data_IF_962172816753
#
_entry.id   IF_962172816753
#
_cell.length_a   1.000
_cell.length_b   1.000
_cell.length_c   1.000
_cell.angle_alpha   90.00
_cell.angle_beta   90.00
_cell.angle_gamma   90.00
#
_symmetry.space_group_name_H-M   'P 1'
#
loop_
_entity.id
_entity.type
_entity.pdbx_description
1 polymer ?
#
# COMPACT_ATOMS: atom_id res chain seq x y z
N UNK A 1 -17.74 -26.88 12.74
CA UNK A 1 -16.51 -26.17 13.00
C UNK A 1 -16.45 -25.16 14.20
N UNK A 2 -16.20 -25.42 15.15
CA UNK A 2 -16.48 -24.77 16.46
C UNK A 2 -15.39 -23.50 16.37
N UNK A 3 -15.39 -22.13 16.39
CA UNK A 3 -14.58 -21.22 16.42
C UNK A 3 -14.06 -20.81 17.93
N UNK A 4 -13.44 -21.34 17.88
CA UNK A 4 -12.87 -21.47 19.52
C UNK A 4 -11.71 -19.99 19.74
N UNK A 5 -12.71 -18.86 19.76
CA UNK A 5 -11.99 -17.58 20.68
C UNK A 5 -11.58 -17.84 22.28
N UNK A 6 -9.92 -17.74 22.43
CA UNK A 6 -9.96 -18.07 23.64
C UNK A 6 -9.77 -16.76 24.52
N UNK A 7 -10.98 -16.52 25.69
CA UNK A 7 -11.76 -15.79 26.53
C UNK A 7 -11.26 -14.63 27.12
N UNK A 8 -9.83 -14.08 26.14
CA UNK A 8 -8.72 -12.83 26.71
C UNK A 8 -8.44 -12.12 25.31
N UNK A 9 -8.66 -12.51 25.03
CA UNK A 9 -8.25 -11.42 23.18
C UNK A 9 -9.30 -10.45 22.56
N UNK A 10 -9.10 -9.30 22.09
CA UNK A 10 -9.88 -8.76 21.73
C UNK A 10 -10.17 -8.84 20.35
N UNK A 11 -11.15 -9.36 19.90
CA UNK A 11 -11.50 -9.65 18.55
C UNK A 11 -12.37 -8.89 17.75
N UNK A 12 -11.80 -8.18 16.76
CA UNK A 12 -12.60 -7.44 15.81
C UNK A 12 -13.26 -8.05 14.43
N UNK A 13 -14.55 -8.11 14.20
CA UNK A 13 -15.61 -8.84 13.73
C UNK A 13 -15.37 -7.64 12.22
N UNK A 14 -15.28 -8.33 11.04
CA UNK A 14 -15.11 -7.63 10.22
C UNK A 14 -15.82 -8.16 8.79
N UNK A 15 -16.68 -7.82 8.32
CA UNK A 15 -17.46 -8.53 6.85
C UNK A 15 -16.16 -8.40 5.62
N UNK A 16 -16.31 -10.25 5.19
CA UNK A 16 -15.12 -10.70 4.35
C UNK A 16 -15.36 -10.17 3.16
N UNK A 17 -16.67 -9.67 2.64
CA UNK A 17 -16.95 -8.96 1.24
C UNK A 17 -16.28 -7.70 0.98
N UNK A 18 -16.44 -6.93 2.30
CA UNK A 18 -16.41 -5.19 1.91
C UNK A 18 -15.22 -4.89 2.96
N UNK A 19 -14.88 -5.83 3.59
CA UNK A 19 -13.86 -5.21 4.71
C UNK A 19 -14.57 -4.17 6.09
N UNK A 20 -15.68 -4.13 5.66
CA UNK A 20 -16.40 -2.94 6.66
C UNK A 20 -16.42 -3.71 8.21
N UNK A 21 -15.98 -3.16 9.14
CA UNK A 21 -16.14 -3.37 10.91
C UNK A 21 -17.51 -3.54 10.61
N UNK A 22 -17.90 -4.61 11.91
CA UNK A 22 -19.29 -4.75 12.56
C UNK A 22 -19.13 -4.34 13.74
N UNK A 23 -19.79 -3.10 14.26
CA UNK A 23 -19.60 -2.63 15.27
C UNK A 23 -20.34 -2.61 16.37
N UNK A 24 -21.45 -2.95 16.13
CA UNK A 24 -22.58 -3.64 17.29
C UNK A 24 -23.89 -4.47 16.41
N UNK A 25 -24.84 -5.15 17.46
CA UNK A 25 -25.80 -5.91 16.69
C UNK A 25 -26.60 -5.60 15.66
N UNK A 26 -26.97 -4.11 15.78
CA UNK A 26 -28.06 -3.01 14.67
C UNK A 26 -26.83 -3.31 13.42
N UNK A 27 -25.92 -3.24 13.38
CA UNK A 27 -24.49 -2.96 12.45
C UNK A 27 -24.78 -4.38 11.95
N UNK A 28 -24.84 -5.45 12.62
CA UNK A 28 -24.67 -7.15 11.73
C UNK A 28 -26.04 -7.20 11.48
N UNK A 29 -27.34 -6.95 11.70
CA UNK A 29 -29.00 -7.09 11.58
C UNK A 29 -29.07 -6.75 10.24
N UNK A 30 -28.13 -5.41 9.54
CA UNK A 30 -28.56 -4.77 8.57
C UNK A 30 -27.54 -5.14 7.26
N UNK A 31 -26.73 -6.73 7.81
CA UNK A 31 -26.00 -6.83 6.75
C UNK A 31 -26.81 -8.31 5.65
N UNK A 32 -26.44 -8.75 4.79
CA UNK A 32 -26.74 -9.35 4.09
C UNK A 32 -27.23 -11.13 4.73
N UNK A 33 -28.09 -11.55 4.49
CA UNK A 33 -28.15 -13.11 4.95
C UNK A 33 -27.53 -14.11 4.83
N UNK A 34 -26.50 -13.81 3.70
CA UNK A 34 -25.40 -14.79 2.98
C UNK A 34 -23.74 -13.96 3.39
N UNK A 35 -23.65 -13.18 3.96
CA UNK A 35 -22.17 -11.90 4.17
C UNK A 35 -21.31 -13.13 5.17
N UNK A 36 -20.45 -13.40 4.54
CA UNK A 36 -19.02 -13.69 5.54
C UNK A 36 -19.13 -12.76 6.41
N UNK A 37 -18.38 -13.36 7.51
CA UNK A 37 -17.41 -12.68 8.68
C UNK A 37 -16.33 -13.02 8.97
N UNK A 38 -15.41 -12.52 9.31
CA UNK A 38 -14.13 -13.00 9.06
C UNK A 38 -13.37 -12.28 10.91
N UNK A 39 -13.10 -12.82 11.66
CA UNK A 39 -12.58 -12.34 12.77
C UNK A 39 -11.09 -12.22 12.82
N UNK A 40 -10.96 -11.17 13.40
CA UNK A 40 -9.40 -10.56 13.52
C UNK A 40 -9.23 -10.44 14.75
N UNK A 41 -7.72 -11.11 14.90
CA UNK A 41 -7.03 -9.91 16.05
C UNK A 41 -6.65 -9.07 16.61
N UNK A 42 -5.98 -8.26 17.37
CA UNK A 42 -5.28 -7.13 17.38
C UNK A 42 -3.63 -7.25 16.60
N UNK A 43 -4.06 -6.41 15.29
CA UNK A 43 -3.03 -6.26 14.93
C UNK A 43 -3.14 -7.13 13.21
N UNK A 44 -3.84 -7.89 13.11
CA UNK A 44 -4.17 -8.89 12.24
C UNK A 44 -4.99 -8.22 11.00
N UNK A 45 -4.60 -8.26 9.98
CA UNK A 45 -5.59 -8.06 8.32
C UNK A 45 -6.05 -9.09 7.64
N UNK A 46 -7.16 -8.95 6.84
CA UNK A 46 -8.15 -9.38 6.08
C UNK A 46 -7.18 -9.35 4.82
N UNK A 47 -7.02 -9.92 3.70
CA UNK A 47 -6.08 -9.40 2.46
C UNK A 47 -7.50 -9.95 1.45
N UNK A 48 -8.41 -10.25 1.88
CA UNK A 48 -9.50 -10.41 1.06
C UNK A 48 -9.86 -12.05 1.09
N UNK A 49 -11.22 -12.54 0.73
CA UNK A 49 -11.10 -14.31 0.09
C UNK A 49 -10.78 -14.30 -0.95
N UNK A 50 -10.23 -14.18 -2.11
CA UNK A 50 -8.87 -14.83 -3.16
C UNK A 50 -7.52 -14.78 -2.76
N UNK A 51 -7.62 -13.52 -1.80
CA UNK A 51 -5.96 -13.97 -1.44
C UNK A 51 -5.52 -15.39 -0.03
N UNK A 52 -6.54 -15.23 0.37
CA UNK A 52 -6.65 -16.22 1.53
C UNK A 52 -6.99 -17.45 1.47
N UNK A 53 -8.11 -17.43 0.16
CA UNK A 53 -7.94 -19.24 -0.52
C UNK A 53 -6.92 -19.41 -1.37
N UNK A 54 -6.37 -18.77 -2.35
CA UNK A 54 -5.30 -18.74 -3.27
C UNK A 54 -4.37 -19.54 -2.27
N UNK A 55 -3.83 -18.48 -0.94
CA UNK A 55 -2.75 -18.81 -0.36
C UNK A 55 -3.14 -20.35 0.41
N UNK A 56 -4.08 -20.17 0.92
CA UNK A 56 -4.28 -21.76 1.31
C UNK A 56 -4.62 -22.62 0.49
N UNK A 57 -4.93 -22.70 -1.01
CA UNK A 57 -4.73 -23.72 -1.68
C UNK A 57 -3.48 -24.28 -2.59
N UNK A 58 -2.39 -22.90 -2.55
CA UNK A 58 -0.96 -23.21 -2.74
C UNK A 58 -0.62 -24.05 -1.62
N UNK A 59 -0.65 -23.91 -0.37
CA UNK A 59 -0.04 -25.01 0.55
C UNK A 59 -0.71 -26.29 1.33
N UNK A 60 -1.96 -26.57 0.34
CA UNK A 60 -3.15 -27.75 0.40
C UNK A 60 -2.51 -28.55 -0.49
N UNK A 61 -1.88 -29.62 -0.08
CA UNK A 61 -1.73 -31.26 -1.19
C UNK A 61 -3.00 -31.85 -0.98
N UNK A 62 -3.99 -31.42 -0.80
CA UNK A 62 -5.27 -32.27 -1.56
C UNK A 62 -6.47 -31.43 -1.13
N UNK A 63 -7.28 -31.18 -2.49
CA UNK A 63 -8.68 -29.84 -2.52
C UNK A 63 -10.19 -31.03 -2.22
N UNK A 64 -10.69 -30.54 -1.14
CA UNK A 64 -11.51 -30.92 -0.33
C UNK A 64 -13.12 -30.81 -1.34
N UNK A 65 -14.50 -31.09 -1.53
CA UNK A 65 -15.31 -30.40 -2.15
C UNK A 65 -15.72 -28.71 -1.78
N UNK A 66 -15.51 -28.59 -0.82
CA UNK A 66 -15.86 -27.34 0.36
C UNK A 66 -14.83 -26.51 -0.68
N UNK A 67 -13.44 -26.49 -0.48
CA UNK A 67 -12.58 -25.56 -1.44
C UNK A 67 -12.98 -25.58 -2.54
N UNK A 68 -13.81 -26.73 -3.47
CA UNK A 68 -14.00 -26.81 -5.11
C UNK A 68 -15.27 -25.42 -5.52
N UNK A 69 -16.14 -25.91 -4.07
CA UNK A 69 -17.32 -24.80 -4.12
C UNK A 69 -16.81 -23.15 -4.37
N UNK A 70 -15.94 -23.27 -2.89
CA UNK A 70 -15.19 -21.69 -2.90
C UNK A 70 -14.33 -21.02 -4.26
N UNK A 71 -13.51 -22.21 -4.81
CA UNK A 71 -13.07 -21.87 -5.89
C UNK A 71 -14.12 -21.29 -7.61
N UNK A 72 -15.51 -22.27 -7.28
CA UNK A 72 -16.47 -22.25 -8.30
C UNK A 72 -16.98 -20.21 -7.91
N UNK A 73 -17.23 -20.20 -6.38
CA UNK A 73 -17.54 -18.76 -6.19
C UNK A 73 -17.07 -17.65 -6.65
N UNK A 74 -15.64 -17.70 -6.49
CA UNK A 74 -14.57 -17.23 -6.99
C UNK A 74 -14.63 -16.84 -8.23
N UNK A 75 -14.42 -17.61 -8.63
CA UNK A 75 -13.88 -17.74 -10.30
C UNK A 75 -15.12 -16.80 -10.76
N UNK A 76 -16.69 -16.97 -10.60
CA UNK A 76 -17.52 -16.44 -10.80
C UNK A 76 -17.39 -14.97 -10.65
N UNK A 77 -16.75 -14.16 -9.96
CA UNK A 77 -16.99 -12.86 -9.48
C UNK A 77 -16.31 -12.13 -10.38
N UNK A 78 -16.96 -11.08 -11.24
CA UNK A 78 -16.53 -10.36 -12.51
C UNK A 78 -14.76 -9.77 -12.36
N UNK A 79 -14.88 -9.80 -11.18
CA UNK A 79 -13.52 -8.96 -10.52
C UNK A 79 -12.43 -9.89 -10.50
N UNK A 80 -12.62 -11.50 -10.49
CA UNK A 80 -11.72 -12.46 -10.48
C UNK A 80 -10.32 -12.49 -11.31
N UNK A 81 -10.66 -12.20 -12.28
CA UNK A 81 -9.80 -11.78 -13.58
C UNK A 81 -8.59 -11.21 -13.24
N UNK A 82 -9.41 -9.66 -12.79
CA UNK A 82 -8.03 -8.45 -11.88
C UNK A 82 -7.44 -8.84 -10.80
N UNK A 83 -8.06 -9.59 -9.61
CA UNK A 83 -7.54 -9.50 -8.79
C UNK A 83 -6.97 -10.96 -8.77
N UNK A 84 -6.66 -11.79 -9.54
CA UNK A 84 -5.81 -12.78 -10.08
C UNK A 84 -4.59 -12.27 -10.70
N UNK A 85 -5.28 -11.78 -11.27
CA UNK A 85 -4.06 -10.50 -12.37
C UNK A 85 -3.03 -9.49 -11.54
N UNK A 86 -3.85 -9.10 -10.62
CA UNK A 86 -2.88 -8.10 -9.62
C UNK A 86 -2.22 -9.16 -8.53
N UNK A 87 -2.43 -10.65 -8.37
CA UNK A 87 -1.99 -11.60 -7.50
C UNK A 87 -0.61 -12.00 -8.03
N UNK A 88 -0.65 -12.41 -9.20
CA UNK A 88 0.55 -12.30 -9.81
C UNK A 88 1.56 -11.53 -10.09
N UNK A 89 0.95 -10.60 -10.66
CA UNK A 89 1.73 -9.07 -10.56
C UNK A 89 2.42 -8.95 -8.85
N UNK A 90 1.97 -9.80 -7.76
CA UNK A 90 2.87 -9.26 -6.51
C UNK A 90 3.61 -10.61 -6.71
N UNK A 91 2.92 -11.77 -6.54
CA UNK A 91 3.96 -13.15 -6.38
C UNK A 91 4.94 -13.46 -7.20
N UNK A 92 4.99 -12.82 -8.66
CA UNK A 92 6.19 -12.86 -9.42
C UNK A 92 7.47 -11.57 -8.90
N UNK A 93 6.81 -11.00 -7.78
CA UNK A 93 7.90 -9.65 -7.68
C UNK A 93 8.65 -9.98 -6.83
N UNK A 94 9.83 -9.33 -6.82
CA UNK A 94 11.11 -9.76 -5.97
C UNK A 94 11.05 -8.35 -4.61
N UNK A 95 9.59 -8.69 -4.07
CA UNK A 95 9.71 -7.01 -3.15
C UNK A 95 10.40 -7.13 -2.45
N UNK A 96 10.98 -8.06 -1.73
CA UNK A 96 12.07 -8.40 -0.34
C UNK A 96 13.24 -7.72 -0.99
N UNK A 97 14.06 -7.60 -2.34
CA UNK A 97 15.55 -7.15 -2.96
C UNK A 97 15.36 -6.08 -2.93
N UNK A 98 16.45 -5.38 -2.38
CA UNK A 98 16.87 -4.05 -2.38
C UNK A 98 17.93 -3.52 -3.34
N UNK A 99 19.04 -4.41 -3.54
CA UNK A 99 20.23 -4.28 -4.50
C UNK A 99 19.44 -4.70 -5.90
N UNK A 100 20.71 -3.73 -6.69
CA UNK A 100 20.26 -4.11 -8.06
C UNK A 100 20.59 -5.45 -8.52
N UNK A 101 21.47 -5.70 -8.24
CA UNK A 101 21.86 -7.40 -8.09
C UNK A 101 21.05 -8.20 -7.95
N UNK A 102 19.96 -8.22 -6.85
CA UNK A 102 19.15 -9.23 -6.82
C UNK A 102 17.82 -9.19 -7.49
N UNK A 103 17.46 -7.69 -8.04
CA UNK A 103 16.08 -7.83 -8.99
C UNK A 103 16.99 -6.59 -10.28
N UNK A 104 17.51 -6.88 -11.07
CA UNK A 104 17.78 -6.41 -12.06
C UNK A 104 16.84 -5.81 -12.81
N UNK A 105 15.92 -6.07 -13.00
CA UNK A 105 14.35 -5.83 -13.86
C UNK A 105 13.71 -4.69 -13.20
N UNK A 106 13.26 -4.12 -12.04
CA UNK A 106 12.80 -3.07 -11.29
C UNK A 106 13.84 -2.11 -11.38
N UNK A 107 15.44 -2.17 -11.67
CA UNK A 107 15.75 -1.10 -12.14
C UNK A 107 15.82 -0.94 -13.31
N UNK A 108 15.23 -1.56 -14.76
CA UNK A 108 15.08 -1.00 -15.80
C UNK A 108 14.85 0.41 -16.19
N UNK A 109 15.34 1.08 -17.03
CA UNK A 109 15.26 2.26 -17.38
C UNK A 109 15.95 3.37 -16.71
N UNK A 110 16.52 2.57 -15.38
CA UNK A 110 17.62 3.64 -14.15
C UNK A 110 18.77 3.66 -14.84
N UNK A 111 19.54 4.72 -14.65
CA UNK A 111 20.71 4.65 -14.88
C UNK A 111 21.74 4.05 -13.92
N UNK A 112 22.95 3.33 -14.15
CA UNK A 112 23.91 2.34 -12.78
C UNK A 112 24.57 2.78 -12.23
N UNK A 113 24.35 4.28 -11.61
CA UNK A 113 24.64 4.60 -10.06
C UNK A 113 23.76 4.53 -9.14
N UNK A 114 22.56 3.90 -9.83
CA UNK A 114 21.36 3.92 -8.91
C UNK A 114 21.11 2.05 -8.12
N UNK A 115 21.95 1.95 -7.34
CA UNK A 115 22.16 1.00 -6.66
C UNK A 115 21.30 -0.03 -5.45
N UNK A 116 20.20 0.51 -5.03
CA UNK A 116 19.08 0.26 -4.49
C UNK A 116 18.11 0.85 -4.67
N UNK A 117 16.98 0.13 -4.57
CA UNK A 117 15.21 0.68 -4.18
C UNK A 117 15.39 1.77 -3.64
N UNK A 118 15.63 1.28 -2.54
CA UNK A 118 15.61 2.31 -1.41
C UNK A 118 16.20 4.01 -1.23
N UNK A 119 17.33 3.82 -2.36
CA UNK A 119 17.97 4.91 -2.76
C UNK A 119 16.86 5.53 -3.61
N UNK A 120 16.71 4.94 -4.84
CA UNK A 120 16.00 5.63 -5.99
C UNK A 120 14.65 6.54 -5.21
N UNK A 121 13.80 5.64 -4.28
CA UNK A 121 12.81 5.91 -3.70
C UNK A 121 13.13 7.30 -3.04
N UNK A 122 13.85 7.40 -1.78
CA UNK A 122 14.77 9.04 -1.81
C UNK A 122 14.79 9.62 -2.84
N UNK A 123 15.54 9.66 -3.70
CA UNK A 123 15.91 10.47 -4.72
C UNK A 123 14.33 11.19 -5.51
N UNK A 124 13.52 10.46 -5.49
CA UNK A 124 12.34 10.26 -6.32
C UNK A 124 11.35 11.33 -5.18
N UNK A 125 11.39 11.37 -3.80
CA UNK A 125 10.61 11.96 -3.02
C UNK A 125 11.68 13.66 -2.98
N UNK A 126 12.87 13.37 -3.10
CA UNK A 126 13.92 14.83 -2.95
C UNK A 126 13.77 15.36 -4.33
N UNK A 127 13.29 15.08 -5.19
CA UNK A 127 13.13 15.52 -7.07
C UNK A 127 12.26 16.37 -6.15
N UNK A 128 11.00 15.78 -6.16
CA UNK A 128 9.25 16.46 -5.91
C UNK A 128 9.32 17.59 -5.18
N UNK A 129 10.23 17.30 -3.87
CA UNK A 129 10.19 18.36 -2.99
C UNK A 129 10.89 19.73 -3.56
N UNK A 130 12.22 19.61 -3.83
CA UNK A 130 12.55 20.68 -5.16
C UNK A 130 12.00 21.04 -6.06
N UNK A 131 11.56 20.43 -6.83
CA UNK A 131 10.36 21.03 -7.79
C UNK A 131 8.97 21.69 -7.01
N UNK A 132 8.28 21.13 -5.73
CA UNK A 132 7.74 22.23 -5.08
C UNK A 132 7.96 23.90 -4.54
N UNK A 133 9.28 23.26 -3.83
CA UNK A 133 10.17 24.78 -3.63
C UNK A 133 10.27 26.07 -4.71
N UNK A 134 11.09 25.22 -5.91
CA UNK A 134 11.25 25.87 -7.23
C UNK A 134 9.44 26.45 -7.43
N UNK A 135 8.66 26.21 -7.86
CA UNK A 135 7.26 26.53 -7.77
C UNK A 135 7.11 27.55 -7.30
N UNK A 136 7.08 27.64 -5.68
CA UNK A 136 6.88 28.43 -5.02
C UNK A 136 7.99 29.55 -5.23
N UNK A 137 9.47 29.67 -5.52
CA UNK A 137 10.15 30.92 -5.69
C UNK A 137 9.32 31.67 -6.64
N UNK A 138 8.75 30.85 -7.96
CA UNK A 138 8.63 31.37 -8.94
C UNK A 138 7.13 32.68 -8.77
N UNK A 139 6.58 32.11 -7.73
CA UNK A 139 5.17 33.22 -7.48
C UNK A 139 5.10 34.18 -7.17
N UNK A 140 6.45 34.27 -6.45
CA UNK A 140 7.03 35.73 -5.42
C UNK A 140 7.75 36.64 -5.72
N UNK A 141 7.49 36.96 -6.61
CA UNK A 141 9.06 38.03 -7.28
C UNK A 141 9.15 39.44 -6.37
N UNK A 142 9.26 39.22 -4.81
CA UNK A 142 9.88 40.35 -4.28
C UNK A 142 10.32 39.78 -3.27
N UNK A 143 11.66 40.97 -2.76
CA UNK A 143 13.25 40.56 -2.17
C UNK A 143 13.03 39.46 -0.75
N UNK A 144 12.33 40.13 -0.01
CA UNK A 144 11.50 39.58 0.87
C UNK A 144 11.36 37.89 0.28
N UNK A 145 10.39 37.75 -0.13
CA UNK A 145 10.00 36.35 -0.64
C UNK A 145 11.20 35.59 -1.15
N UNK A 146 12.46 36.00 -1.45
CA UNK A 146 13.34 35.07 -1.90
C UNK A 146 14.00 35.23 -0.22
N UNK A 147 14.25 35.68 0.15
CA UNK A 147 15.05 35.11 1.42
C UNK A 147 14.29 34.50 2.41
N UNK A 148 12.72 34.73 2.46
CA UNK A 148 12.35 33.40 3.02
C UNK A 148 11.87 31.88 2.27
N UNK A 149 12.31 31.87 1.17
CA UNK A 149 12.30 31.10 0.00
C UNK A 149 13.70 30.30 0.28
N UNK A 150 15.61 30.98 0.73
CA UNK A 150 16.19 30.48 0.89
C UNK A 150 16.38 29.96 2.25
N UNK A 151 15.29 30.24 3.39
CA UNK A 151 15.52 30.04 4.87
C UNK A 151 14.59 28.73 4.28
N UNK A 152 13.74 28.35 3.21
CA UNK A 152 12.80 27.18 3.60
C UNK A 152 14.15 26.23 2.71
N UNK A 153 14.88 26.60 1.58
CA UNK A 153 15.44 25.66 1.34
C UNK A 153 16.77 25.16 2.54
N UNK A 154 16.93 26.10 2.90
CA UNK A 154 18.70 25.48 4.01
C UNK A 154 17.59 24.46 5.14
N UNK A 155 16.15 24.90 5.54
CA UNK A 155 15.23 24.05 6.30
C UNK A 155 14.68 22.61 5.74
N UNK A 156 14.89 22.43 4.05
CA UNK A 156 14.66 21.42 3.39
C UNK A 156 15.56 20.58 3.36
N UNK A 157 17.23 21.30 3.32
CA UNK A 157 18.50 20.36 2.91
C UNK A 157 18.61 19.66 4.69
N UNK A 158 18.68 20.56 4.91
CA UNK A 158 18.53 19.98 7.00
C UNK A 158 17.85 18.78 6.86
N UNK A 159 16.59 18.81 6.79
CA UNK A 159 15.92 17.27 6.76
C UNK A 159 15.73 16.72 5.72
N UNK A 160 16.96 16.89 4.70
CA UNK A 160 17.16 15.73 3.75
C UNK A 160 16.05 15.70 2.29
N UNK A 161 15.29 16.99 2.50
CA UNK A 161 13.99 16.86 1.45
C UNK A 161 12.72 16.20 2.26
N UNK A 162 12.80 15.42 3.29
CA UNK A 162 12.18 14.36 3.96
C UNK A 162 11.85 13.68 3.15
N UNK A 163 12.96 13.15 2.48
CA UNK A 163 13.25 11.61 1.38
C UNK A 163 13.33 10.38 2.29
N UNK A 164 13.33 10.44 3.11
CA UNK A 164 12.98 9.48 4.09
C UNK A 164 11.52 8.53 4.22
N UNK A 165 10.68 9.55 3.87
CA UNK A 165 9.46 8.95 4.10
C UNK A 165 8.68 8.24 2.80
N UNK A 166 9.77 8.25 1.92
CA UNK A 166 9.57 6.90 0.83
C UNK A 166 10.97 5.93 0.69
N UNK A 167 11.20 5.65 2.47
CA UNK A 167 12.27 4.80 1.80
C UNK A 167 11.41 3.66 3.21
N UNK A 168 10.85 2.73 2.67
CA UNK A 168 10.99 1.40 3.51
C UNK A 168 11.91 0.82 4.14
N UNK A 169 12.77 0.93 4.55
CA UNK A 169 13.65 0.35 5.51
C UNK A 169 13.98 1.94 6.45
N UNK A 170 13.32 3.26 6.71
CA UNK A 170 13.72 3.85 7.58
C UNK A 170 12.13 3.70 8.38
N UNK A 171 12.68 3.14 9.44
CA UNK A 171 11.17 2.66 10.50
C UNK A 171 10.88 3.93 11.40
N UNK A 172 11.39 4.97 11.43
CA UNK A 172 10.97 6.01 12.27
C UNK A 172 9.99 7.22 11.25
N UNK A 173 10.62 7.31 9.69
CA UNK A 173 9.90 7.97 9.42
C UNK A 173 8.73 7.86 7.87
N UNK A 174 9.16 6.58 7.60
CA UNK A 174 8.56 6.04 6.53
C UNK A 174 7.05 6.38 6.13
N UNK A 175 6.20 6.87 5.06
CA UNK A 175 5.01 6.78 4.82
C UNK A 175 4.50 5.16 4.30
N UNK A 176 5.31 4.42 3.94
CA UNK A 176 5.15 2.60 3.49
C UNK A 176 4.61 1.91 4.78
N UNK A 177 4.50 0.63 4.45
CA UNK A 177 4.84 -0.29 5.74
C UNK A 177 6.16 -0.61 5.39
N UNK A 178 6.79 -1.78 6.09
CA UNK A 178 8.31 -2.56 5.98
C UNK A 178 8.50 -3.23 4.35
N UNK A 179 7.40 -3.19 3.67
CA UNK A 179 7.56 -4.06 2.14
C UNK A 179 7.33 -2.96 1.39
N UNK A 180 6.58 -1.77 2.10
CA UNK A 180 7.09 -0.72 0.71
C UNK A 180 5.73 -0.44 0.51
N UNK A 181 4.45 -0.78 0.37
CA UNK A 181 3.28 -0.54 0.11
C UNK A 181 2.68 0.73 1.09
N UNK A 182 2.31 1.87 0.17
CA UNK A 182 1.64 3.19 0.59
C UNK A 182 0.39 2.98 0.39
N UNK A 183 -0.33 3.31 1.12
CA UNK A 183 -1.43 3.58 1.28
C UNK A 183 -2.12 4.48 0.83
N UNK A 184 -3.18 5.21 0.22
CA UNK A 184 -4.35 6.28 -0.20
C UNK A 184 -5.03 7.15 1.48
N UNK A 185 -4.73 8.13 1.11
CA UNK A 185 -4.90 8.87 2.72
C UNK A 185 -6.91 9.37 2.16
N UNK A 186 -6.75 9.23 1.09
CA UNK A 186 -8.40 9.70 0.71
C UNK A 186 -7.98 11.03 -0.05
N UNK A 187 -9.59 11.36 -0.30
CA UNK A 187 -9.12 13.41 -0.69
C UNK A 187 -8.76 13.89 0.43
N UNK A 188 -8.78 15.69 -0.32
CA UNK A 188 -8.46 16.12 1.26
C UNK A 188 -9.20 16.83 1.85
N UNK A 189 -10.40 16.61 1.56
CA UNK A 189 -11.64 16.97 1.82
C UNK A 189 -12.56 15.49 2.65
N UNK A 190 -11.65 14.40 2.51
CA UNK A 190 -12.28 13.08 3.64
C UNK A 190 -10.85 12.74 4.34
N UNK A 191 -11.68 11.96 5.26
CA UNK A 191 -10.54 11.29 6.48
C UNK A 191 -9.79 10.46 6.01
N UNK A 192 -10.60 9.62 4.85
CA UNK A 192 -10.08 8.12 4.71
C UNK A 192 -10.26 8.14 3.23
N UNK A 193 -9.62 6.62 2.57
CA UNK A 193 -10.00 6.53 1.27
C UNK A 193 -10.76 5.72 1.24
N UNK A 194 -12.16 6.02 0.15
CA UNK A 194 -13.00 4.50 0.18
C UNK A 194 -12.81 3.80 -0.77
N UNK A 195 -11.82 3.64 -1.85
CA UNK A 195 -11.77 2.78 -2.63
C UNK A 195 -10.69 2.08 -1.87
N UNK A 196 -9.73 2.21 -1.01
CA UNK A 196 -8.73 1.76 0.15
C UNK A 196 -7.65 1.39 -1.21
N UNK A 197 -7.45 2.47 -1.63
CA UNK A 197 -6.09 2.63 -2.80
C UNK A 197 -4.85 2.11 -2.09
N UNK A 198 -4.02 0.69 -2.57
CA UNK A 198 -2.58 0.62 -2.66
C UNK A 198 -2.03 0.71 -3.22
N UNK A 199 -0.19 0.99 -2.78
CA UNK A 199 0.63 0.67 -4.61
C UNK A 199 1.91 0.28 -3.77
N UNK A 200 2.59 -0.50 -4.33
CA UNK A 200 3.81 -0.86 -3.60
C UNK A 200 5.19 -0.57 -4.91
N UNK A 201 5.19 0.59 -4.88
CA UNK A 201 6.89 1.02 -5.72
C UNK A 201 7.97 0.40 -5.46
N UNK A 202 7.94 -0.86 -4.97
CA UNK A 202 9.36 -1.73 -4.79
C UNK A 202 8.58 -2.96 -5.09
N UNK A 203 8.18 -3.40 -5.43
CA UNK A 203 7.16 -4.53 -6.27
C UNK A 203 7.72 -4.83 -7.81
N UNK A 204 7.59 -3.92 -8.50
CA UNK A 204 7.94 -3.85 -10.31
C UNK A 204 8.17 -2.58 -10.62
N UNK A 205 9.18 -2.58 -11.45
CA UNK A 205 9.31 -1.52 -12.49
C UNK A 205 7.84 -0.52 -12.98
N UNK A 206 6.78 -1.23 -13.39
CA UNK A 206 5.88 -0.53 -13.45
C UNK A 206 5.12 0.16 -12.58
N UNK A 207 4.99 -0.37 -11.42
CA UNK A 207 4.47 0.21 -10.16
C UNK A 207 5.42 1.45 -9.71
N UNK A 208 6.84 1.60 -9.73
CA UNK A 208 7.72 2.66 -9.41
C UNK A 208 7.19 3.44 -10.52
N UNK A 209 6.91 2.81 -11.46
CA UNK A 209 6.79 3.98 -12.80
C UNK A 209 4.75 4.57 -12.72
N UNK A 210 4.28 3.80 -12.33
CA UNK A 210 2.77 4.25 -12.02
C UNK A 210 2.80 5.76 -10.48
N UNK A 211 3.69 5.16 -9.60
CA UNK A 211 3.74 5.57 -8.45
C UNK A 211 3.94 7.60 -8.69
N UNK A 212 3.99 8.04 -9.66
CA UNK A 212 4.11 9.09 -10.36
C UNK A 212 2.90 9.64 -10.17
N UNK A 213 1.92 8.95 -10.55
CA UNK A 213 0.16 9.33 -10.70
C UNK A 213 0.03 9.51 -8.99
N UNK A 214 0.97 8.77 -7.62
CA UNK A 214 0.51 9.41 -7.15
C UNK A 214 0.83 10.44 -6.32
N UNK A 215 0.25 11.05 -5.94
CA UNK A 215 0.24 12.71 -5.25
C UNK A 215 0.41 12.96 -3.79
N UNK A 216 1.12 13.93 -3.57
CA UNK A 216 1.40 14.45 -2.07
C UNK A 216 1.04 15.54 -1.95
N UNK A 217 -0.57 16.00 -1.86
CA UNK A 217 -1.67 16.55 -2.34
C UNK A 217 -1.51 17.47 -0.97
N UNK A 218 -1.40 19.10 -1.30
CA UNK A 218 -1.24 20.37 0.16
C UNK A 218 -2.39 20.57 0.38
N UNK A 219 -2.76 20.55 1.52
CA UNK A 219 -4.48 20.62 1.93
C UNK A 219 -4.17 22.31 2.44
#
# INVERSE_FOLDING_TARGET
MVLEISGNQNVRVISGDDKTEVKDDEDLKKRHNQTSFVFLMDGERWPGDVYHYLNEFWMKNTVTQDDKLCFEKIIRDEQFEKRVLKYLEIVETNIHANRRNEDEDWFHGLGKRHKTKNKVMRDKLRRRMRNYLSKAGKKFDQEKTREMVQLLETRLKNAGYNSSYYDRGDSAKRMCDELGEFRCEGRYNKDECEHQHTINPYASKDHRVMFRLWDLDHM
#
